data_IF_075003566493
#
_entry.id   IF_075003566493
#
_cell.length_a   1.000
_cell.length_b   1.000
_cell.length_c   1.000
_cell.angle_alpha   90.00
_cell.angle_beta   90.00
_cell.angle_gamma   90.00
#
_symmetry.space_group_name_H-M   'P 1'
#
loop_
_entity.id
_entity.type
_entity.pdbx_description
1 polymer ?
#
# COMPACT_ATOMS: atom_id res chain seq x y z
N UNK A 1 -11.00 -23.78 -2.68
CA UNK A 1 -9.87 -23.89 -1.30
C UNK A 1 -10.87 -24.41 0.16
N UNK A 2 -10.08 -24.82 0.92
CA UNK A 2 -10.53 -25.38 1.71
C UNK A 2 -10.13 -24.44 3.14
N UNK A 3 -11.35 -24.25 3.70
CA UNK A 3 -11.57 -23.42 4.94
C UNK A 3 -11.48 -24.63 6.18
N UNK A 4 -11.79 -26.01 5.48
CA UNK A 4 -11.21 -26.39 6.94
C UNK A 4 -10.36 -26.88 7.65
N UNK A 5 -8.87 -26.40 7.21
CA UNK A 5 -7.90 -26.38 7.81
C UNK A 5 -7.70 -24.87 8.94
N UNK A 6 -8.72 -24.09 9.05
CA UNK A 6 -8.88 -23.43 10.21
C UNK A 6 -8.89 -23.78 11.44
N UNK A 7 -8.63 -23.38 12.53
CA UNK A 7 -8.74 -23.42 13.70
C UNK A 7 -9.53 -22.13 14.43
N UNK A 8 -10.68 -22.25 14.43
CA UNK A 8 -11.79 -21.20 15.18
C UNK A 8 -12.02 -21.33 16.63
N UNK A 9 -11.93 -20.48 17.28
CA UNK A 9 -12.06 -20.19 18.67
C UNK A 9 -13.49 -20.88 19.01
N UNK A 10 -13.61 -21.01 20.26
CA UNK A 10 -14.82 -21.38 21.16
C UNK A 10 -16.05 -20.77 20.80
N UNK A 11 -15.99 -19.73 20.04
CA UNK A 11 -16.96 -18.56 19.55
C UNK A 11 -17.46 -18.87 18.17
N UNK A 12 -16.53 -19.90 17.87
CA UNK A 12 -16.34 -19.75 16.14
C UNK A 12 -15.86 -18.78 15.25
N UNK A 13 -14.85 -18.14 16.17
CA UNK A 13 -14.32 -17.41 15.29
C UNK A 13 -12.39 -17.17 15.17
N UNK A 14 -12.21 -16.43 14.07
CA UNK A 14 -10.98 -16.36 13.61
C UNK A 14 -10.52 -14.59 13.76
N UNK A 15 -9.26 -14.49 14.15
CA UNK A 15 -8.89 -12.80 13.76
C UNK A 15 -8.44 -12.97 12.30
N UNK A 16 -8.86 -12.19 12.04
CA UNK A 16 -8.17 -11.52 10.30
C UNK A 16 -7.55 -9.95 10.42
N UNK A 17 -6.34 -10.34 9.78
CA UNK A 17 -5.32 -9.03 9.54
C UNK A 17 -5.93 -8.80 8.20
N UNK A 18 -5.83 -7.40 8.25
CA UNK A 18 -5.86 -6.66 7.14
C UNK A 18 -4.88 -5.97 6.39
N UNK A 19 -3.91 -6.51 5.62
CA UNK A 19 -2.64 -5.59 4.98
C UNK A 19 -3.29 -5.21 3.27
N UNK A 20 -2.95 -3.86 3.64
CA UNK A 20 -3.06 -3.05 2.22
C UNK A 20 -1.97 -3.22 1.13
N UNK A 21 -2.35 -3.98 -0.04
CA UNK A 21 -1.37 -3.97 -0.62
C UNK A 21 -0.54 -2.83 -1.59
N UNK A 22 -0.75 -1.90 -1.63
CA UNK A 22 -0.56 -0.35 -2.14
C UNK A 22 0.94 -0.57 -1.91
N UNK A 23 0.38 0.05 -0.13
CA UNK A 23 1.76 0.40 1.00
C UNK A 23 2.01 -0.55 1.49
N UNK A 24 1.73 -1.68 1.89
CA UNK A 24 2.17 -3.31 3.06
C UNK A 24 2.32 -2.89 4.31
N UNK A 25 1.14 -1.55 4.65
CA UNK A 25 0.92 -1.92 5.86
C UNK A 25 -0.19 -2.57 6.50
N UNK A 26 0.29 -2.86 7.96
CA UNK A 26 -1.20 -3.32 8.46
C UNK A 26 -2.15 -2.50 8.56
N UNK A 27 -3.50 -2.48 7.53
CA UNK A 27 -4.51 -1.50 8.23
C UNK A 27 -5.42 -1.48 8.76
N UNK A 28 -6.26 -2.56 9.52
CA UNK A 28 -7.12 -3.16 10.84
C UNK A 28 -7.27 -4.63 10.83
N UNK A 29 -7.17 -4.76 12.33
CA UNK A 29 -7.14 -6.35 12.71
C UNK A 29 -9.24 -6.37 13.10
N UNK A 30 -10.06 -7.73 12.82
CA UNK A 30 -11.19 -7.83 12.86
C UNK A 30 -11.61 -9.41 12.97
N UNK A 31 -12.84 -9.81 13.45
CA UNK A 31 -12.70 -10.95 13.70
C UNK A 31 -14.16 -11.30 12.23
N UNK A 32 -13.48 -12.91 12.09
CA UNK A 32 -14.84 -13.55 11.10
C UNK A 32 -15.07 -14.82 11.28
N UNK A 33 -16.09 -15.36 11.16
CA UNK A 33 -16.47 -16.43 11.16
C UNK A 33 -16.50 -17.27 9.70
N UNK A 34 -16.53 -18.60 9.70
CA UNK A 34 -16.61 -19.08 8.49
C UNK A 34 -17.57 -18.32 7.41
N UNK A 35 -18.96 -18.14 7.89
CA UNK A 35 -19.82 -17.40 6.81
C UNK A 35 -18.95 -16.07 5.98
N UNK A 36 -18.36 -15.24 7.31
CA UNK A 36 -17.54 -14.28 6.39
C UNK A 36 -16.31 -14.19 5.66
N UNK A 37 -15.87 -15.37 6.17
CA UNK A 37 -14.47 -15.46 5.37
C UNK A 37 -15.40 -16.24 3.69
N UNK A 38 -16.35 -17.01 3.79
CA UNK A 38 -17.01 -17.09 2.73
C UNK A 38 -16.97 -16.49 1.80
N UNK A 39 -18.09 -15.25 2.81
CA UNK A 39 -18.59 -14.03 1.73
C UNK A 39 -17.37 -13.20 1.20
N UNK A 40 -16.59 -13.08 2.07
CA UNK A 40 -15.26 -12.18 1.51
C UNK A 40 -14.65 -13.14 0.24
N UNK A 41 -14.15 -14.15 0.18
CA UNK A 41 -13.61 -15.02 -0.72
C UNK A 41 -14.52 -15.07 -1.89
N UNK A 42 -16.16 -15.47 -2.00
CA UNK A 42 -17.33 -14.82 -3.02
C UNK A 42 -17.12 -13.37 -3.74
N UNK A 43 -17.03 -12.98 -2.75
CA UNK A 43 -17.51 -11.18 -3.31
C UNK A 43 -15.81 -10.34 -3.13
N UNK A 44 -14.67 -10.89 -3.10
CA UNK A 44 -14.06 -10.18 -2.71
C UNK A 44 -14.02 -8.38 -2.10
N UNK A 45 -15.21 -9.14 -1.05
CA UNK A 45 -15.28 -7.26 -0.25
C UNK A 45 -14.87 -8.03 1.01
N UNK A 46 -14.06 -7.36 1.30
CA UNK A 46 -13.69 -7.74 3.25
C UNK A 46 -14.99 -7.46 3.96
N UNK A 47 -15.59 -8.66 4.45
CA UNK A 47 -16.53 -9.34 5.39
C UNK A 47 -16.20 -10.06 6.47
N UNK A 48 -16.48 -9.28 7.56
CA UNK A 48 -16.20 -10.04 9.02
C UNK A 48 -17.13 -9.66 10.17
N UNK A 49 -16.84 -10.60 10.85
CA UNK A 49 -17.88 -10.82 12.44
C UNK A 49 -17.93 -9.77 13.32
N UNK A 50 -18.85 -8.64 13.83
CA UNK A 50 -18.78 -8.38 14.85
C UNK A 50 -19.44 -8.70 15.90
N UNK A 51 -18.24 -9.07 16.97
CA UNK A 51 -18.39 -9.72 18.45
C UNK A 51 -19.69 -9.06 19.37
N UNK A 52 -19.69 -7.59 19.08
CA UNK A 52 -20.63 -6.76 20.07
C UNK A 52 -21.73 -6.57 19.52
N UNK A 53 -22.17 -6.77 17.58
CA UNK A 53 -23.30 -6.76 17.29
C UNK A 53 -24.04 -7.90 17.22
N UNK A 54 -23.19 -9.04 16.99
CA UNK A 54 -22.96 -10.58 16.83
C UNK A 54 -23.91 -10.71 15.63
N UNK A 55 -23.18 -10.27 14.69
CA UNK A 55 -23.70 -9.85 13.13
C UNK A 55 -22.29 -9.98 12.46
N UNK A 56 -22.96 -10.44 10.86
CA UNK A 56 -22.07 -10.20 9.97
C UNK A 56 -21.78 -8.77 9.26
N UNK A 57 -21.07 -8.09 9.37
CA UNK A 57 -20.76 -6.51 8.42
C UNK A 57 -19.72 -6.30 7.10
N UNK A 58 -19.80 -5.51 6.30
CA UNK A 58 -18.80 -5.43 5.25
C UNK A 58 -18.08 -4.19 5.37
N UNK A 59 -16.94 -4.19 5.20
CA UNK A 59 -16.07 -2.70 5.04
C UNK A 59 -16.69 -1.99 4.40
N UNK A 60 -17.11 -0.75 4.91
CA UNK A 60 -16.87 0.29 4.19
C UNK A 60 -18.51 0.23 3.78
N UNK A 61 -19.43 -1.00 3.86
CA UNK A 61 -20.57 -0.76 3.74
C UNK A 61 -21.13 0.60 3.95
N UNK A 62 -21.33 1.27 4.89
CA UNK A 62 -22.20 2.39 5.03
C UNK A 62 -21.23 3.68 4.95
N UNK A 63 -20.07 3.79 5.34
CA UNK A 63 -18.89 5.35 4.74
C UNK A 63 -18.21 5.06 3.47
N UNK A 64 -17.98 4.22 2.72
CA UNK A 64 -17.67 4.28 1.51
C UNK A 64 -16.30 3.33 1.42
N UNK A 65 -15.43 3.67 2.32
CA UNK A 65 -14.10 2.88 2.84
C UNK A 65 -14.08 1.46 2.57
N UNK A 66 -14.08 1.19 1.22
CA UNK A 66 -14.74 -0.26 1.42
C UNK A 66 -13.07 -0.80 1.26
N UNK A 67 -13.08 -2.22 1.04
CA UNK A 67 -11.65 -2.83 1.34
C UNK A 67 -12.22 -4.06 -0.16
N UNK A 68 -11.29 -4.55 -1.07
CA UNK A 68 -10.93 -4.66 -2.44
C UNK A 68 -9.89 -5.86 -2.00
N UNK A 69 -10.61 -7.32 -1.70
CA UNK A 69 -9.74 -8.62 -1.02
C UNK A 69 -8.95 -8.76 -2.60
N UNK A 70 -7.44 -8.70 -2.65
CA UNK A 70 -7.13 -9.65 -3.91
C UNK A 70 -6.74 -11.10 -3.15
N UNK A 71 -6.40 -11.32 -1.82
CA UNK A 71 -6.11 -12.61 -1.50
C UNK A 71 -6.15 -12.89 -0.22
N UNK A 72 -6.94 -14.06 0.38
CA UNK A 72 -6.82 -14.71 1.47
C UNK A 72 -6.08 -15.82 1.76
N UNK A 73 -5.32 -15.89 2.67
CA UNK A 73 -4.83 -16.41 3.48
C UNK A 73 -4.44 -17.00 4.86
N UNK A 74 -4.36 -18.29 5.42
CA UNK A 74 -4.25 -19.12 6.80
C UNK A 74 -2.73 -18.54 6.99
N UNK A 75 -2.23 -18.22 8.19
CA UNK A 75 -0.87 -18.47 8.84
C UNK A 75 -0.37 -19.87 9.09
N UNK A 76 0.62 -20.62 9.28
CA UNK A 76 1.17 -21.60 9.45
C UNK A 76 0.47 -22.64 10.03
N UNK A 77 -0.50 -22.05 11.25
CA UNK A 77 -0.89 -23.10 12.32
C UNK A 77 -2.41 -23.10 12.01
N UNK A 78 -2.56 -22.24 11.11
CA UNK A 78 -4.36 -22.00 11.14
C UNK A 78 -5.18 -21.44 11.78
N UNK A 79 -4.69 -20.40 12.90
CA UNK A 79 -5.73 -19.50 13.83
C UNK A 79 -5.65 -18.21 13.84
N UNK A 80 -5.16 -17.93 12.45
CA UNK A 80 -5.16 -16.15 11.90
C UNK A 80 -5.52 -16.62 10.22
N UNK A 81 -6.04 -15.33 10.12
CA UNK A 81 -6.28 -15.17 8.42
C UNK A 81 -6.05 -14.05 8.23
N UNK A 82 -4.95 -13.94 7.17
CA UNK A 82 -4.18 -12.49 6.06
C UNK A 82 -5.70 -12.31 5.25
N UNK A 83 -6.12 -10.85 4.87
CA UNK A 83 -6.54 -10.40 3.97
C UNK A 83 -5.27 -9.32 3.21
N UNK A 84 -4.98 -9.89 1.93
CA UNK A 84 -4.64 -8.51 1.36
C UNK A 84 -5.38 -7.53 0.37
N UNK A 85 -5.61 -6.40 0.55
CA UNK A 85 -6.80 -5.96 0.00
C UNK A 85 -6.51 -4.08 -0.37
N UNK A 86 -7.19 -3.88 -1.60
CA UNK A 86 -6.79 -2.54 -1.96
C UNK A 86 -7.93 -1.84 -0.97
N UNK A 87 -7.57 -0.56 -0.21
CA UNK A 87 -7.91 0.22 0.43
C UNK A 87 -8.96 1.47 -0.78
N UNK A 88 -10.14 1.43 -0.86
CA UNK A 88 -10.42 2.70 -1.08
C UNK A 88 -10.87 3.89 -0.60
N UNK A 89 -10.19 3.80 0.77
CA UNK A 89 -10.14 4.95 1.63
C UNK A 89 -9.48 4.44 3.48
N UNK A 90 -9.35 5.28 4.02
CA UNK A 90 -9.26 5.59 5.50
C UNK A 90 -9.76 4.08 6.30
N UNK A 91 -8.88 3.15 6.46
CA UNK A 91 -9.36 2.01 6.98
C UNK A 91 -9.81 2.16 8.78
N UNK A 92 -9.49 2.91 9.38
CA UNK A 92 -10.00 3.20 10.95
C UNK A 92 -11.37 4.13 10.56
N UNK A 93 -12.09 4.19 11.66
CA UNK A 93 -12.94 5.20 11.69
C UNK A 93 -12.33 6.83 11.96
N UNK A 94 -11.67 6.69 12.96
CA UNK A 94 -10.93 7.90 12.69
C UNK A 94 -10.24 8.57 11.75
N UNK A 95 -10.88 8.23 10.54
CA UNK A 95 -10.12 8.72 9.10
C UNK A 95 -8.54 8.35 9.21
N UNK A 96 -8.16 7.66 9.91
CA UNK A 96 -6.44 7.25 9.15
C UNK A 96 -6.28 6.03 8.59
N UNK A 97 -5.19 5.63 8.00
CA UNK A 97 -4.98 4.96 6.94
C UNK A 97 -5.02 3.37 7.70
N UNK A 98 -4.39 3.66 8.42
CA UNK A 98 -4.19 2.31 9.88
C UNK A 98 -5.38 2.60 11.23
N UNK A 99 -5.70 1.60 11.77
CA UNK A 99 -5.81 1.48 13.12
C UNK A 99 -4.88 1.37 14.36
N UNK A 100 -3.25 1.08 13.75
CA UNK A 100 -2.71 0.67 14.65
C UNK A 100 -1.50 2.40 14.28
N UNK A 101 -2.19 3.37 14.97
CA UNK A 101 -1.37 4.50 14.83
C UNK A 101 -0.85 5.00 16.19
N UNK A 102 -1.42 4.52 17.63
CA UNK A 102 -1.00 5.09 18.71
C UNK A 102 0.00 3.81 19.36
N UNK A 103 1.36 4.58 19.72
CA UNK A 103 2.42 3.27 20.08
C UNK A 103 2.21 3.56 21.58
N UNK A 104 2.40 2.64 22.29
CA UNK A 104 1.78 2.27 23.76
C UNK A 104 3.04 2.20 24.22
N UNK A 105 4.47 2.47 23.89
CA UNK A 105 5.22 2.37 24.75
C UNK A 105 5.83 4.48 24.83
N UNK A 106 5.32 5.09 24.26
CA UNK A 106 5.69 6.24 24.13
C UNK A 106 6.72 6.80 23.21
N UNK A 107 7.35 5.81 22.19
CA UNK A 107 8.24 6.07 21.74
C UNK A 107 7.70 7.34 20.48
N UNK A 108 8.29 7.32 19.23
CA UNK A 108 8.01 8.20 18.00
C UNK A 108 7.93 6.64 17.03
N UNK A 109 7.41 6.73 16.09
CA UNK A 109 7.20 5.36 15.29
C UNK A 109 8.86 5.40 14.42
N UNK A 110 9.66 4.84 14.31
CA UNK A 110 10.61 4.44 13.69
C UNK A 110 10.92 4.75 12.16
N UNK A 111 11.70 5.58 11.59
CA UNK A 111 11.89 6.10 10.17
C UNK A 111 11.82 4.95 9.57
N UNK A 112 11.10 3.86 8.85
CA UNK A 112 10.79 3.10 7.72
C UNK A 112 12.74 3.01 7.18
N UNK A 113 12.68 1.73 7.39
CA UNK A 113 14.13 1.46 7.11
C UNK A 113 13.93 0.68 5.34
N UNK A 114 12.72 0.87 4.68
CA UNK A 114 12.79 0.86 3.25
C UNK A 114 12.27 2.11 2.57
N UNK A 115 12.89 2.29 1.59
CA UNK A 115 12.07 3.61 0.63
C UNK A 115 11.22 3.19 0.09
N UNK A 116 9.38 3.55 0.46
CA UNK A 116 8.28 3.18 0.39
C UNK A 116 7.88 4.23 -0.89
N UNK A 117 7.79 3.58 -2.18
CA UNK A 117 7.23 4.65 -3.30
C UNK A 117 5.53 4.55 -3.71
N UNK A 118 5.05 3.63 -2.75
CA UNK A 118 3.48 3.32 -3.14
C UNK A 118 2.92 4.90 -3.38
N UNK A 119 2.90 5.88 -2.31
CA UNK A 119 2.20 7.02 -2.06
C UNK A 119 2.65 7.86 -3.29
N UNK A 120 3.75 7.74 -3.61
CA UNK A 120 4.55 8.51 -4.69
C UNK A 120 3.56 8.21 -6.08
N UNK A 121 3.54 7.24 -6.30
CA UNK A 121 2.97 6.58 -7.07
C UNK A 121 1.32 6.93 -7.22
N UNK A 122 0.76 6.51 -6.20
CA UNK A 122 -0.43 6.76 -6.26
C UNK A 122 -0.66 8.54 -6.44
N UNK A 123 -0.20 9.20 -5.82
CA UNK A 123 -0.12 10.80 -6.09
C UNK A 123 0.36 10.96 -7.68
N UNK A 124 0.95 10.13 -7.92
CA UNK A 124 1.20 10.48 -9.94
C UNK A 124 0.40 10.09 -11.04
N UNK A 125 -0.08 9.15 -10.32
CA UNK A 125 -1.32 8.85 -11.53
C UNK A 125 -2.75 9.61 -11.00
N UNK A 126 -2.84 10.14 -9.92
CA UNK A 126 -3.92 11.44 -9.51
C UNK A 126 -3.37 12.49 -10.45
N UNK A 127 -2.29 13.28 -10.40
CA UNK A 127 -1.97 14.09 -11.04
C UNK A 127 -1.96 13.75 -12.30
N UNK A 128 -1.96 12.47 -12.81
CA UNK A 128 -1.52 12.67 -14.56
C UNK A 128 -3.02 12.23 -14.92
N UNK A 129 -3.73 11.80 -14.10
CA UNK A 129 -5.36 11.48 -14.72
C UNK A 129 -6.12 13.17 -14.61
N UNK A 130 -5.79 13.50 -13.29
CA UNK A 130 -6.57 14.64 -12.98
C UNK A 130 -6.30 16.04 -13.81
N UNK A 131 -5.02 16.33 -13.89
CA UNK A 131 -4.03 17.17 -14.60
C UNK A 131 -4.49 18.61 -13.39
N UNK A 132 -4.24 18.68 -12.19
CA UNK A 132 -4.99 19.69 -11.42
C UNK A 132 -4.05 21.47 -11.84
N UNK A 133 -4.91 22.21 -11.63
CA UNK A 133 -4.16 23.63 -11.81
C UNK A 133 -3.13 23.68 -10.83
N UNK A 134 -2.35 24.26 -10.52
CA UNK A 134 -1.06 24.65 -9.98
C UNK A 134 -0.09 23.61 -9.75
N UNK A 135 -0.29 22.05 -9.90
CA UNK A 135 0.30 21.41 -9.54
C UNK A 135 1.45 21.27 -10.78
N UNK A 136 2.91 20.92 -9.94
CA UNK A 136 3.85 20.85 -10.34
C UNK A 136 4.06 19.03 -11.35
N UNK A 137 3.84 18.27 -10.63
CA UNK A 137 4.03 17.47 -11.42
C UNK A 137 2.75 16.96 -12.43
N UNK A 138 1.52 18.16 -12.62
CA UNK A 138 0.77 17.99 -13.49
C UNK A 138 1.35 18.82 -14.43
N UNK A 139 2.15 19.93 -14.21
CA UNK A 139 3.23 20.79 -15.30
C UNK A 139 3.83 19.57 -16.27
N UNK A 140 4.59 18.59 -15.48
CA UNK A 140 5.69 17.72 -16.26
C UNK A 140 5.24 17.05 -16.97
N UNK A 141 3.88 16.18 -16.55
CA UNK A 141 3.50 15.64 -17.29
C UNK A 141 2.24 16.36 -19.17
N UNK A 142 2.38 17.44 -18.68
CA UNK A 142 1.81 18.38 -19.92
C UNK A 142 3.12 18.70 -20.75
N UNK A 143 3.92 18.76 -20.41
CA UNK A 143 5.33 18.84 -20.98
C UNK A 143 5.89 17.65 -22.03
N UNK A 144 5.14 16.44 -21.27
CA UNK A 144 5.40 15.25 -21.75
C UNK A 144 6.42 14.65 -21.94
N UNK A 145 6.63 13.54 -21.83
CA UNK A 145 7.44 12.22 -22.09
C UNK A 145 9.43 12.51 -21.73
N UNK A 146 9.41 13.29 -22.48
CA UNK A 146 11.09 13.98 -23.28
C UNK A 146 11.21 15.28 -21.95
N UNK A 147 10.73 15.66 -21.53
CA UNK A 147 11.08 16.78 -20.93
C UNK A 147 11.24 15.87 -19.71
N UNK A 148 10.28 14.67 -19.25
CA UNK A 148 10.29 13.90 -17.75
C UNK A 148 12.25 13.02 -18.11
N UNK A 149 12.19 12.65 -18.93
CA UNK A 149 13.51 12.03 -19.62
C UNK A 149 14.37 12.78 -19.26
N UNK A 150 14.40 13.60 -20.09
CA UNK A 150 15.62 15.01 -19.96
C UNK A 150 16.08 15.37 -18.07
N UNK A 151 14.67 15.31 -17.64
CA UNK A 151 15.27 15.50 -15.89
C UNK A 151 16.02 14.23 -15.23
N UNK A 152 15.31 13.38 -15.78
CA UNK A 152 16.07 11.82 -14.84
C UNK A 152 17.32 11.91 -15.28
N UNK A 153 18.30 12.56 -16.66
CA UNK A 153 19.27 12.70 -16.75
C UNK A 153 20.15 13.65 -16.36
N UNK A 154 19.10 14.70 -15.43
CA UNK A 154 19.76 15.96 -14.81
C UNK A 154 20.04 15.72 -13.57
N UNK A 155 18.84 14.97 -13.04
CA UNK A 155 19.17 14.46 -11.49
C UNK A 155 20.39 13.17 -10.99
N UNK A 156 20.02 12.18 -12.16
CA UNK A 156 21.22 11.23 -12.66
C UNK A 156 22.61 12.12 -12.46
N UNK A 157 23.00 12.94 -12.82
CA UNK A 157 24.53 13.37 -13.04
C UNK A 157 23.83 14.65 -11.52
N UNK A 158 23.64 14.75 -11.15
CA UNK A 158 23.30 15.44 -9.64
C UNK A 158 23.24 14.48 -8.42
N UNK A 159 22.94 13.39 -8.66
CA UNK A 159 23.71 12.24 -7.71
C UNK A 159 24.68 11.72 -7.83
N UNK A 160 25.39 11.67 -8.97
CA UNK A 160 26.95 11.61 -9.23
C UNK A 160 27.89 12.56 -8.34
N UNK A 161 27.17 13.32 -8.49
CA UNK A 161 28.20 14.95 -7.60
C UNK A 161 28.02 14.84 -6.78
N UNK A 162 26.81 14.60 -5.39
CA UNK A 162 26.23 14.27 -4.45
C UNK A 162 27.13 13.50 -3.80
N UNK A 163 27.19 12.41 -4.59
CA UNK A 163 28.00 10.90 -3.65
C UNK A 163 29.55 11.52 -3.80
N UNK A 164 29.94 12.38 -4.05
CA UNK A 164 31.50 12.44 -4.12
C UNK A 164 31.70 13.72 -3.03
N UNK A 165 30.53 14.46 -2.49
CA UNK A 165 30.38 15.02 -1.55
C UNK A 165 29.67 14.42 0.28
N UNK A 166 30.54 15.08 1.26
CA UNK A 166 30.14 14.55 2.50
C UNK A 166 28.95 15.09 2.90
N UNK A 167 27.90 15.57 2.40
CA UNK A 167 26.76 16.22 3.10
C UNK A 167 25.30 15.29 2.27
N UNK A 168 25.16 13.85 3.52
CA UNK A 168 24.06 13.32 3.08
C UNK A 168 22.80 13.91 3.08
N UNK A 169 22.34 14.54 3.66
CA UNK A 169 21.06 15.36 3.53
C UNK A 169 20.94 16.02 2.06
N UNK A 170 21.95 16.75 1.30
CA UNK A 170 22.17 16.53 -0.34
C UNK A 170 22.05 15.85 -1.25
N UNK A 171 22.74 14.77 -0.95
CA UNK A 171 22.91 13.29 -1.12
C UNK A 171 20.97 12.86 -1.16
N UNK A 172 20.58 12.86 0.02
CA UNK A 172 19.18 12.25 0.08
C UNK A 172 18.19 12.96 -0.56
N UNK A 173 18.16 14.31 -1.01
CA UNK A 173 17.37 15.36 -1.86
C UNK A 173 17.58 14.51 -3.34
N UNK A 174 18.59 14.66 -3.89
CA UNK A 174 19.26 14.56 -5.25
C UNK A 174 18.31 12.75 -5.50
N UNK A 175 18.88 11.70 -4.71
CA UNK A 175 18.36 10.60 -5.26
C UNK A 175 16.50 10.70 -4.75
N UNK A 176 16.08 11.71 -4.43
CA UNK A 176 14.19 11.44 -3.73
C UNK A 176 13.77 12.21 -5.21
N UNK A 177 14.85 13.48 -5.56
CA UNK A 177 14.17 13.74 -6.84
C UNK A 177 14.55 12.83 -8.10
N UNK A 178 15.20 12.02 -8.24
CA UNK A 178 15.93 10.90 -9.56
C UNK A 178 14.71 9.92 -9.33
N UNK A 179 14.54 9.34 -8.17
CA UNK A 179 13.23 8.59 -8.01
C UNK A 179 11.83 9.00 -8.29
N UNK A 180 11.94 10.37 -7.79
CA UNK A 180 10.40 11.34 -8.30
C UNK A 180 10.71 10.97 -10.05
N UNK A 181 11.29 11.43 -10.46
CA UNK A 181 11.53 11.80 -11.87
C UNK A 181 11.30 10.15 -12.99
N UNK A 182 12.33 9.21 -11.92
CA UNK A 182 11.35 7.81 -12.74
C UNK A 182 10.20 7.34 -12.91
N UNK A 183 9.72 7.76 -11.32
CA UNK A 183 8.08 7.11 -10.79
C UNK A 183 7.36 7.97 -11.97
N UNK A 184 7.60 9.07 -12.23
CA UNK A 184 6.81 10.10 -13.27
C UNK A 184 6.77 9.57 -14.56
N UNK A 185 8.21 9.11 -14.93
CA UNK A 185 8.17 8.67 -16.19
C UNK A 185 7.60 7.11 -16.39
N UNK A 186 7.44 6.02 -15.81
CA UNK A 186 6.93 4.90 -15.30
C UNK A 186 5.57 5.16 -15.49
N UNK A 187 4.76 6.38 -14.29
CA UNK A 187 3.64 6.71 -14.85
C UNK A 187 2.95 7.08 -15.94
N UNK A 188 3.36 7.44 -16.62
CA UNK A 188 3.68 8.46 -17.79
C UNK A 188 3.53 7.56 -18.74
N UNK A 189 3.98 6.06 -18.68
CA UNK A 189 4.29 4.99 -19.64
C UNK A 189 3.39 4.09 -19.33
N UNK A 190 2.58 4.26 -18.02
CA UNK A 190 1.51 3.03 -17.62
C UNK A 190 2.37 1.84 -17.33
N UNK A 191 3.52 2.12 -16.74
CA UNK A 191 4.23 0.31 -16.16
C UNK A 191 4.11 0.78 -15.01
N UNK A 192 3.60 -0.22 -13.89
CA UNK A 192 3.20 -0.50 -12.91
C UNK A 192 4.45 -0.57 -11.71
N UNK A 193 4.48 -0.31 -10.45
CA UNK A 193 6.00 -0.42 -9.86
C UNK A 193 6.53 -1.82 -9.71
N UNK A 194 4.85 -2.85 -9.64
CA UNK A 194 4.84 -4.64 -9.53
C UNK A 194 5.96 -4.82 -10.60
N UNK A 195 6.24 -4.17 -11.73
CA UNK A 195 6.66 -5.05 -12.66
C UNK A 195 8.17 -4.07 -12.74
N UNK A 196 8.49 -3.55 -12.28
CA UNK A 196 9.86 -3.24 -11.59
C UNK A 196 10.19 -4.47 -10.45
N UNK A 197 9.09 -4.35 -9.40
CA UNK A 197 9.47 -5.69 -8.04
C UNK A 197 9.79 -6.70 -8.62
N UNK A 198 8.87 -7.27 -9.63
CA UNK A 198 9.49 -8.64 -10.69
C UNK A 198 10.56 -8.89 -11.10
N UNK A 199 10.89 -7.80 -11.66
CA UNK A 199 12.24 -7.45 -12.37
C UNK A 199 13.22 -7.69 -11.22
N UNK A 200 13.48 -6.95 -10.49
CA UNK A 200 14.35 -7.14 -8.99
C UNK A 200 14.26 -8.58 -8.73
N UNK A 201 12.81 -8.81 -7.80
CA UNK A 201 12.94 -10.36 -7.74
C UNK A 201 13.41 -11.44 -8.43
N UNK A 202 13.28 -11.55 -10.05
CA UNK A 202 14.23 -12.23 -10.68
C UNK A 202 15.96 -12.30 -10.65
N UNK A 203 16.01 -10.97 -10.20
CA UNK A 203 17.72 -10.93 -10.37
C UNK A 203 18.03 -11.40 -8.43
N UNK A 204 17.04 -11.56 -7.84
CA UNK A 204 17.50 -12.19 -6.51
C UNK A 204 17.85 -13.41 -6.80
N UNK A 205 19.44 -14.22 -7.06
CA UNK A 205 19.88 -15.34 -6.98
C UNK A 205 19.75 -15.81 -5.22
N UNK A 206 19.04 -17.23 -5.24
CA UNK A 206 18.92 -17.86 -3.91
C UNK A 206 20.75 -17.75 -3.41
#
# INVERSE_FOLDING_TARGET
MNLDGLRFDAEGLVPVVVRDTVTGAVAMLAWANRDALERTIASRQATFWSRSRKAIWVKGETSGNRMDVVSVSADCDGDAVLYEARLAGPACHKSRESCFFELLDGSSAPPKESIDLAPLFAVLKSRFEERPEGSYSARIFEKGLDHILKKIGEEAAEVIVAMKNSDDEALAGEVADLLYHLAAAMTARGLPPSAVNAALARRRKP
#
